data_IF_764653368823
#
_entry.id   IF_764653368823
#
_cell.length_a   1.000
_cell.length_b   1.000
_cell.length_c   1.000
_cell.angle_alpha   90.00
_cell.angle_beta   90.00
_cell.angle_gamma   90.00
#
_symmetry.space_group_name_H-M   'P 1'
#
loop_
_entity.id
_entity.type
_entity.pdbx_description
1 polymer ?
#
# COMPACT_ATOMS: atom_id res chain seq x y z
N UNK A 1 -25.97 4.03 2.90
CA UNK A 1 -25.36 4.53 4.09
C UNK A 1 -25.90 3.25 4.91
N UNK A 2 -24.26 3.50 5.71
CA UNK A 2 -23.94 2.30 7.11
C UNK A 2 -24.83 2.53 8.12
N UNK A 3 -25.58 1.40 8.05
CA UNK A 3 -26.71 1.42 9.83
C UNK A 3 -25.83 1.75 10.92
N UNK A 4 -26.99 2.63 11.89
CA UNK A 4 -26.17 2.81 12.96
C UNK A 4 -25.99 1.87 13.77
N UNK A 5 -26.23 1.26 13.86
CA UNK A 5 -25.59 -0.92 14.33
C UNK A 5 -24.03 -0.62 13.53
N UNK A 6 -24.11 -0.91 12.63
CA UNK A 6 -22.62 -1.16 11.96
C UNK A 6 -21.92 0.28 12.47
N UNK A 7 -22.01 1.42 12.87
CA UNK A 7 -21.10 2.35 13.16
C UNK A 7 -20.91 2.37 14.41
N UNK A 8 -21.72 1.66 15.63
CA UNK A 8 -21.87 1.75 16.88
C UNK A 8 -20.81 0.44 17.33
N UNK A 9 -20.66 -1.04 15.98
CA UNK A 9 -20.02 -1.98 15.97
C UNK A 9 -18.56 -1.14 16.03
N UNK A 10 -18.44 -0.78 14.82
CA UNK A 10 -17.33 -0.11 14.20
C UNK A 10 -16.51 0.84 15.87
N UNK A 11 -17.07 1.70 15.97
CA UNK A 11 -16.54 2.45 16.95
C UNK A 11 -16.05 1.84 18.68
N UNK A 12 -16.89 0.39 18.37
CA UNK A 12 -16.47 -0.61 19.59
C UNK A 12 -15.04 -0.68 19.43
N UNK A 13 -14.39 -0.71 18.58
CA UNK A 13 -13.28 -0.02 18.33
C UNK A 13 -12.35 0.68 17.88
N UNK A 14 -12.61 1.73 18.75
CA UNK A 14 -12.13 3.00 19.11
C UNK A 14 -11.32 2.78 20.29
N UNK A 15 -9.84 3.28 20.42
CA UNK A 15 -8.83 3.37 21.70
C UNK A 15 -7.87 4.18 20.95
N UNK A 16 -8.03 4.85 21.18
CA UNK A 16 -7.07 6.44 21.38
C UNK A 16 -5.47 6.50 21.48
N UNK A 17 -5.59 5.97 22.74
CA UNK A 17 -4.66 5.41 23.45
C UNK A 17 -4.02 4.60 23.44
N UNK A 18 -4.37 4.08 22.35
CA UNK A 18 -3.44 2.37 22.12
C UNK A 18 -2.67 2.43 21.47
N UNK A 19 -1.50 1.97 21.91
CA UNK A 19 0.36 1.94 21.56
C UNK A 19 0.34 0.55 21.16
N UNK A 20 0.70 0.13 20.26
CA UNK A 20 1.24 -1.68 19.49
C UNK A 20 2.45 -1.59 20.18
N UNK A 21 2.56 -2.82 20.57
CA UNK A 21 4.10 -3.15 21.34
C UNK A 21 5.01 -3.83 19.63
N UNK A 22 6.01 -3.51 19.62
CA UNK A 22 7.12 -4.26 17.97
C UNK A 22 6.52 -5.52 17.76
N UNK A 23 6.49 -6.02 18.80
CA UNK A 23 6.13 -7.61 18.45
C UNK A 23 4.37 -7.40 17.62
N UNK A 24 3.57 -6.74 18.00
CA UNK A 24 2.60 -7.38 17.79
C UNK A 24 2.43 -7.21 15.99
N UNK A 25 3.15 -6.56 15.45
CA UNK A 25 3.34 -6.16 13.76
C UNK A 25 1.62 -5.32 13.53
N UNK A 26 1.46 -4.33 14.47
CA UNK A 26 0.59 -3.93 14.02
C UNK A 26 1.02 -2.80 12.65
N UNK A 27 0.00 -2.61 11.83
CA UNK A 27 -0.02 -1.03 10.60
C UNK A 27 -0.26 -0.24 11.18
N UNK A 28 -0.01 1.04 10.97
CA UNK A 28 -1.10 2.13 10.93
C UNK A 28 -1.10 2.59 9.73
N UNK A 29 -2.47 3.00 9.10
CA UNK A 29 -3.00 3.12 8.16
C UNK A 29 -3.41 4.83 8.47
N UNK A 30 -2.27 5.78 7.72
CA UNK A 30 -2.61 7.32 8.11
C UNK A 30 -3.31 7.91 6.67
N UNK A 31 -3.78 9.05 6.42
CA UNK A 31 -4.23 9.65 4.84
C UNK A 31 -2.90 10.57 5.28
N UNK A 32 -2.24 10.91 5.39
CA UNK A 32 -1.32 11.89 5.15
C UNK A 32 -0.07 11.20 5.10
N UNK A 33 0.98 11.88 4.21
CA UNK A 33 2.43 10.98 3.50
C UNK A 33 3.37 11.60 5.22
N UNK A 34 3.15 12.64 5.29
CA UNK A 34 4.26 13.55 6.29
C UNK A 34 3.81 12.84 8.26
N UNK A 35 2.55 12.24 8.04
CA UNK A 35 2.35 11.45 9.44
C UNK A 35 2.60 10.14 9.04
N UNK A 36 3.13 9.40 7.78
CA UNK A 36 3.58 8.11 7.92
C UNK A 36 4.94 8.14 8.60
N UNK A 37 5.50 8.87 7.35
CA UNK A 37 6.80 9.68 7.63
C UNK A 37 7.41 9.99 8.90
N UNK A 38 6.78 10.54 9.63
CA UNK A 38 7.09 10.75 10.93
C UNK A 38 6.73 9.62 12.27
N UNK A 39 6.02 9.02 11.71
CA UNK A 39 5.92 7.59 12.76
C UNK A 39 7.01 6.79 12.65
N UNK A 40 7.22 6.54 11.45
CA UNK A 40 7.80 5.44 10.38
C UNK A 40 9.81 5.45 10.99
N UNK A 41 10.06 7.14 11.02
CA UNK A 41 11.37 7.71 11.60
C UNK A 41 11.45 7.54 12.97
N UNK A 42 10.17 8.12 13.43
CA UNK A 42 10.53 8.14 15.18
C UNK A 42 10.93 6.52 15.58
N UNK A 43 9.63 5.69 15.04
CA UNK A 43 10.03 4.12 16.06
C UNK A 43 10.98 4.00 15.08
N UNK A 44 12.07 3.75 14.23
CA UNK A 44 13.07 3.32 14.26
C UNK A 44 14.40 4.08 14.61
N UNK A 45 14.02 5.62 15.28
CA UNK A 45 15.49 6.02 16.17
C UNK A 45 14.76 5.62 17.38
N UNK A 46 13.82 5.09 17.55
CA UNK A 46 13.54 4.68 19.10
C UNK A 46 14.04 3.63 19.78
N UNK A 47 14.73 2.46 18.46
CA UNK A 47 14.89 1.14 18.47
C UNK A 47 16.37 1.38 18.85
N UNK A 48 16.39 0.41 19.80
CA UNK A 48 18.35 0.10 19.98
C UNK A 48 19.37 -0.14 18.90
N UNK A 49 20.30 -0.34 19.21
CA UNK A 49 21.34 -0.64 17.84
C UNK A 49 21.48 0.61 16.89
N UNK A 50 22.78 0.10 15.99
CA UNK A 50 23.51 0.89 15.42
C UNK A 50 22.58 0.39 13.84
N UNK A 51 22.58 1.60 13.29
CA UNK A 51 21.41 2.03 12.10
C UNK A 51 22.35 1.07 10.70
N UNK A 52 21.88 0.53 9.84
CA UNK A 52 22.19 0.11 8.48
C UNK A 52 21.70 0.70 7.54
N UNK A 53 22.49 1.05 6.67
CA UNK A 53 21.90 1.82 5.06
C UNK A 53 22.17 0.92 4.29
N UNK A 54 21.11 0.14 3.53
CA UNK A 54 21.37 -0.45 2.47
C UNK A 54 21.03 0.85 1.36
N UNK A 55 22.50 0.31 0.66
CA UNK A 55 22.87 1.63 -0.65
C UNK A 55 22.08 1.34 -2.10
N UNK A 56 21.10 1.65 -2.59
CA UNK A 56 20.33 1.44 -3.68
C UNK A 56 21.02 1.20 -5.09
N UNK A 57 21.35 1.16 -5.85
CA UNK A 57 21.77 1.12 -7.26
C UNK A 57 21.22 1.60 -8.35
N UNK A 58 21.50 2.70 -8.68
CA UNK A 58 20.81 3.00 -10.69
C UNK A 58 21.72 3.12 -11.31
N UNK A 59 20.98 2.09 -12.82
CA UNK A 59 21.98 1.88 -13.49
C UNK A 59 20.78 3.21 -14.64
N UNK A 60 21.48 3.56 -15.65
CA UNK A 60 20.82 4.22 -16.48
C UNK A 60 19.99 5.71 -16.07
N UNK A 61 18.71 5.40 -16.68
CA UNK A 61 17.27 6.62 -16.68
C UNK A 61 16.64 5.62 -15.91
N UNK A 62 16.53 5.92 -14.56
CA UNK A 62 15.72 5.51 -13.38
C UNK A 62 15.26 6.64 -12.45
N UNK A 63 14.03 7.38 -12.87
CA UNK A 63 13.63 8.33 -12.03
C UNK A 63 13.54 8.35 -10.65
N UNK A 64 13.76 9.68 -9.76
CA UNK A 64 13.80 8.87 -8.28
C UNK A 64 12.55 9.15 -7.93
N UNK A 65 11.37 9.77 -8.40
CA UNK A 65 10.06 9.56 -8.50
C UNK A 65 9.46 8.30 -8.76
N UNK A 66 10.05 7.61 -9.28
CA UNK A 66 9.72 6.43 -9.98
C UNK A 66 10.46 4.87 -8.76
N UNK A 67 10.98 5.20 -7.81
CA UNK A 67 11.68 4.12 -7.17
C UNK A 67 11.06 3.60 -5.91
N UNK A 68 10.81 2.36 -6.26
CA UNK A 68 9.52 1.89 -5.35
C UNK A 68 10.17 1.84 -3.98
N UNK A 69 11.34 1.93 -3.60
CA UNK A 69 12.05 1.92 -2.06
C UNK A 69 12.59 3.00 -1.83
N UNK A 70 12.78 3.55 -0.93
CA UNK A 70 14.43 4.25 -0.61
C UNK A 70 15.93 3.87 -1.27
N UNK A 71 16.13 5.06 -2.19
CA UNK A 71 17.48 5.02 -2.94
C UNK A 71 18.46 4.38 -1.43
N UNK A 72 18.84 5.02 -0.33
CA UNK A 72 19.14 4.93 0.85
C UNK A 72 18.23 4.22 1.84
N UNK A 73 18.45 2.98 1.97
CA UNK A 73 17.41 2.76 2.97
C UNK A 73 17.71 2.26 4.29
N UNK A 74 17.39 2.98 5.35
CA UNK A 74 18.02 3.04 6.67
C UNK A 74 17.21 1.69 7.28
N UNK A 75 17.40 1.09 8.15
CA UNK A 75 16.80 -0.30 9.05
C UNK A 75 17.66 -0.46 10.20
N UNK A 76 17.52 -0.80 11.44
CA UNK A 76 17.75 -1.32 12.34
C UNK A 76 16.99 -3.08 12.54
N UNK A 77 18.04 -3.65 13.43
CA UNK A 77 17.28 -4.87 14.15
C UNK A 77 16.09 -4.50 14.52
N UNK A 78 15.01 -5.65 14.56
CA UNK A 78 13.84 -5.09 15.32
C UNK A 78 12.98 -3.87 14.59
N UNK A 79 13.42 -3.64 13.72
CA UNK A 79 12.86 -2.54 12.12
C UNK A 79 11.30 -3.22 11.92
N UNK A 80 9.99 -2.94 12.10
CA UNK A 80 8.90 -3.19 11.28
C UNK A 80 9.16 -3.17 10.05
N UNK A 81 8.99 -4.29 8.59
CA UNK A 81 9.05 -3.77 7.25
C UNK A 81 7.70 -4.51 6.53
N UNK A 82 7.44 -3.74 5.60
CA UNK A 82 6.94 -4.47 4.33
C UNK A 82 7.51 -4.82 3.11
N UNK A 83 7.19 -5.95 2.60
CA UNK A 83 7.49 -6.48 1.38
C UNK A 83 6.91 -5.57 0.21
N UNK A 84 7.60 -5.13 -0.63
CA UNK A 84 7.17 -4.27 -1.71
C UNK A 84 7.16 -4.74 -3.13
N UNK A 85 7.48 -6.19 -3.11
CA UNK A 85 7.52 -6.93 -4.59
C UNK A 85 7.15 -8.67 -4.04
N UNK A 86 6.43 -9.62 -4.74
CA UNK A 86 6.56 -10.84 -4.78
C UNK A 86 7.73 -12.04 -4.85
N UNK A 87 8.22 -12.43 -3.79
CA UNK A 87 9.08 -13.03 -4.38
C UNK A 87 8.97 -14.70 -5.36
N UNK A 88 10.23 -14.56 -6.07
CA UNK A 88 10.52 -15.85 -6.93
C UNK A 88 9.98 -17.20 -6.40
N UNK A 89 10.89 -17.46 -5.33
CA UNK A 89 10.10 -18.75 -4.35
C UNK A 89 9.38 -18.55 -3.48
N UNK A 90 8.24 -17.57 -3.71
CA UNK A 90 7.01 -17.40 -3.26
C UNK A 90 6.92 -17.55 -1.23
N UNK A 91 7.99 -17.38 -1.01
CA UNK A 91 8.70 -17.10 0.83
C UNK A 91 7.65 -16.04 0.93
N UNK A 92 7.46 -14.55 0.06
CA UNK A 92 6.55 -13.69 0.47
C UNK A 92 5.63 -13.20 -0.95
N UNK A 93 5.00 -12.20 -0.37
CA UNK A 93 4.09 -11.51 -1.25
C UNK A 93 4.14 -9.95 -0.94
N UNK A 94 3.54 -9.19 -1.97
CA UNK A 94 3.71 -7.93 -1.67
C UNK A 94 2.44 -7.39 -1.20
N UNK A 95 3.12 -6.68 0.15
CA UNK A 95 2.36 -6.48 1.61
C UNK A 95 2.62 -7.49 2.48
N UNK A 96 3.61 -8.30 2.52
CA UNK A 96 3.52 -8.96 3.49
C UNK A 96 4.23 -8.40 4.81
N UNK A 97 3.78 -8.59 5.96
CA UNK A 97 4.65 -7.49 7.10
C UNK A 97 5.66 -8.70 7.69
N UNK A 98 6.72 -8.12 8.33
CA UNK A 98 8.21 -8.74 9.03
C UNK A 98 8.60 -8.04 10.16
N UNK A 99 9.74 -8.57 10.62
CA UNK A 99 10.53 -7.82 11.30
C UNK A 99 12.01 -7.70 11.10
N UNK A 100 13.05 -7.13 11.13
CA UNK A 100 14.22 -7.26 10.47
C UNK A 100 15.01 -8.22 12.23
N UNK A 101 14.93 -9.69 11.96
CA UNK A 101 15.43 -10.85 12.83
C UNK A 101 17.19 -10.28 13.07
N UNK A 102 17.61 -9.97 12.55
CA UNK A 102 19.26 -9.81 11.97
C UNK A 102 19.61 -9.33 10.81
N UNK A 103 21.02 -8.74 10.92
CA UNK A 103 22.03 -7.86 10.04
C UNK A 103 23.55 -8.26 10.04
N UNK A 104 23.71 -9.27 9.26
CA UNK A 104 24.94 -9.82 9.60
C UNK A 104 26.29 -8.98 8.88
N UNK A 105 27.26 -9.10 9.04
CA UNK A 105 28.74 -8.43 9.12
C UNK A 105 28.98 -8.15 7.73
N UNK A 106 27.89 -9.01 6.81
CA UNK A 106 28.38 -8.70 4.91
C UNK A 106 27.14 -8.13 4.90
N UNK A 107 26.47 -7.37 5.84
CA UNK A 107 24.74 -6.59 5.33
C UNK A 107 23.94 -7.48 4.81
N UNK A 108 23.85 -8.76 5.21
CA UNK A 108 22.59 -9.62 4.70
C UNK A 108 21.42 -9.60 5.69
N UNK A 109 20.52 -8.95 5.53
CA UNK A 109 19.36 -8.98 6.17
C UNK A 109 18.19 -9.87 5.99
N UNK A 110 18.04 -10.26 7.46
CA UNK A 110 16.84 -11.22 7.12
C UNK A 110 15.51 -10.51 8.04
N UNK A 111 14.50 -11.58 7.85
CA UNK A 111 13.17 -10.28 8.27
C UNK A 111 12.73 -11.75 8.77
N UNK A 112 12.31 -12.16 10.00
CA UNK A 112 11.29 -12.66 10.40
C UNK A 112 9.60 -12.47 10.01
N UNK A 113 9.01 -13.33 9.69
CA UNK A 113 7.42 -13.16 9.04
C UNK A 113 6.38 -13.04 9.80
N UNK A 114 4.95 -12.98 10.02
CA UNK A 114 3.96 -13.22 11.07
C UNK A 114 3.64 -14.47 11.09
N UNK A 115 4.20 -15.19 9.80
CA UNK A 115 4.03 -16.81 9.98
C UNK A 115 5.42 -17.60 10.72
N UNK A 116 6.48 -16.58 11.55
CA UNK A 116 7.17 -17.04 12.33
C UNK A 116 8.16 -17.77 11.53
N UNK A 117 8.66 -17.45 10.18
CA UNK A 117 9.50 -18.00 9.56
C UNK A 117 10.23 -16.80 9.01
N UNK A 118 11.56 -17.40 9.34
CA UNK A 118 12.69 -15.87 9.29
C UNK A 118 13.14 -16.26 7.39
N UNK A 119 13.55 -15.47 6.59
CA UNK A 119 14.02 -15.27 5.23
C UNK A 119 15.24 -14.27 5.08
N UNK A 120 16.46 -14.75 4.61
CA UNK A 120 17.68 -14.06 3.93
C UNK A 120 16.52 -13.09 2.58
N UNK A 121 16.46 -11.56 2.92
CA UNK A 121 15.96 -10.86 1.85
C UNK A 121 17.54 -10.38 0.76
N UNK A 122 17.02 -10.80 -0.26
CA UNK A 122 18.20 -10.45 -1.09
C UNK A 122 17.42 -8.89 -2.03
N UNK A 123 18.54 -8.39 -2.53
CA UNK A 123 18.22 -7.11 -3.62
C UNK A 123 17.41 -7.62 -4.47
N UNK A 124 16.26 -7.00 -5.12
CA UNK A 124 15.63 -7.21 -6.43
C UNK A 124 15.47 -5.97 -7.39
N UNK A 125 15.60 -6.23 -8.63
CA UNK A 125 16.05 -5.52 -9.70
C UNK A 125 14.52 -4.94 -10.31
N UNK A 126 14.18 -3.62 -10.28
CA UNK A 126 13.39 -3.21 -10.99
C UNK A 126 14.10 -2.60 -12.39
N UNK A 127 12.99 -2.45 -13.31
CA UNK A 127 13.05 -2.19 -14.56
C UNK A 127 12.44 -1.03 -15.28
N UNK A 128 13.06 0.18 -15.58
CA UNK A 128 12.23 1.58 -16.51
C UNK A 128 12.39 1.15 -17.82
N UNK A 129 10.83 0.88 -18.46
CA UNK A 129 10.88 0.54 -19.91
C UNK A 129 10.28 2.00 -20.91
N UNK A 130 11.00 2.28 -21.70
CA UNK A 130 10.41 3.08 -22.58
C UNK A 130 9.51 1.86 -23.99
N UNK A 131 8.52 2.83 -24.23
CA UNK A 131 7.82 2.55 -25.37
C UNK A 131 8.24 3.06 -26.67
N UNK A 132 9.04 2.17 -27.37
CA UNK A 132 8.62 2.55 -29.16
C UNK A 132 8.10 2.32 -30.11
N UNK A 133 7.45 2.74 -31.08
CA UNK A 133 6.62 2.01 -31.71
C UNK A 133 8.12 1.98 -32.99
N UNK A 134 7.80 0.86 -33.63
CA UNK A 134 8.38 0.48 -34.80
C UNK A 134 7.44 0.42 -36.17
N UNK A 135 7.86 1.41 -37.10
CA UNK A 135 7.30 1.42 -37.91
C UNK A 135 6.86 0.34 -38.97
N UNK A 136 8.25 -0.82 -39.16
CA UNK A 136 8.29 -1.74 -40.41
C UNK A 136 7.61 -2.72 -39.83
N UNK A 137 7.79 -2.69 -38.42
CA UNK A 137 7.41 -4.24 -37.60
C UNK A 137 5.41 -4.16 -36.99
N UNK A 138 5.37 -2.74 -37.06
CA UNK A 138 3.63 -1.73 -36.45
C UNK A 138 3.51 -2.49 -35.32
N UNK A 139 4.80 -2.34 -34.73
CA UNK A 139 4.30 -3.13 -33.00
C UNK A 139 4.70 -1.99 -32.03
N UNK A 140 4.84 -1.90 -31.01
CA UNK A 140 5.03 -1.33 -29.74
C UNK A 140 6.22 -2.31 -29.42
N UNK A 141 7.64 -1.82 -28.95
CA UNK A 141 8.91 -2.28 -28.53
C UNK A 141 9.19 -2.07 -27.23
N UNK A 142 9.52 -2.51 -26.80
CA UNK A 142 9.70 -2.36 -25.35
C UNK A 142 11.69 -2.25 -25.00
N UNK A 143 11.67 -0.95 -24.78
CA UNK A 143 13.29 -0.39 -24.15
C UNK A 143 13.53 -0.30 -23.26
N UNK A 144 14.74 -1.39 -22.26
CA UNK A 144 14.86 -0.87 -20.95
C UNK A 144 15.94 -0.01 -21.02
N UNK A 145 15.50 1.28 -19.82
CA UNK A 145 16.32 2.45 -20.40
C UNK A 145 16.84 2.92 -18.96
N UNK A 146 16.33 2.25 -17.57
CA UNK A 146 17.34 1.78 -16.41
C UNK A 146 16.88 1.23 -15.64
N UNK A 147 17.57 0.61 -14.47
CA UNK A 147 17.38 -0.35 -13.46
C UNK A 147 17.65 0.21 -12.34
N UNK A 148 16.55 -0.33 -10.95
CA UNK A 148 17.09 0.59 -9.81
C UNK A 148 16.95 -1.08 -8.75
N UNK A 149 18.27 -1.37 -8.70
CA UNK A 149 18.10 -2.33 -7.42
C UNK A 149 18.59 -2.33 -6.25
N UNK A 150 17.60 -2.49 -4.95
CA UNK A 150 17.57 -2.76 -4.00
C UNK A 150 16.70 -3.78 -2.82
N UNK A 151 17.01 -4.11 -1.69
CA UNK A 151 16.36 -4.92 -1.11
C UNK A 151 14.49 -4.31 -0.82
N UNK A 152 13.63 -5.22 -1.04
CA UNK A 152 12.72 -5.22 -1.85
C UNK A 152 11.41 -5.18 -0.38
N UNK A 153 12.13 -4.01 0.55
CA UNK A 153 11.54 -3.76 1.58
C UNK A 153 11.26 -2.19 1.90
N UNK A 154 10.25 -1.68 2.86
CA UNK A 154 10.46 -0.64 3.22
C UNK A 154 9.70 -0.58 4.97
N UNK A 155 10.15 0.51 5.63
CA UNK A 155 9.97 0.56 6.74
C UNK A 155 8.33 0.66 6.83
N UNK A 156 7.53 0.24 7.82
CA UNK A 156 6.07 -0.17 7.82
C UNK A 156 5.40 -0.09 9.03
N UNK A 157 5.60 0.37 10.08
CA UNK A 157 5.06 0.88 11.61
C UNK A 157 3.66 1.68 10.81
N UNK A 158 4.12 2.57 9.93
CA UNK A 158 2.73 3.26 9.06
C UNK A 158 2.80 3.39 7.47
N UNK A 159 1.78 3.31 6.93
CA UNK A 159 1.42 3.36 5.35
C UNK A 159 0.65 4.29 4.98
N UNK A 160 0.62 5.18 3.85
CA UNK A 160 -0.79 6.03 3.68
C UNK A 160 -1.72 4.63 3.09
N UNK A 161 -3.09 5.15 3.71
CA UNK A 161 -4.19 4.42 3.07
C UNK A 161 -4.29 3.90 1.48
N UNK A 162 -4.04 5.28 0.83
CA UNK A 162 -3.29 5.12 -0.70
C UNK A 162 -2.74 3.43 -1.12
N UNK A 163 -1.65 3.87 -0.08
CA UNK A 163 -0.81 2.82 -0.73
C UNK A 163 -0.98 1.47 -0.39
N UNK A 164 -2.07 1.55 0.91
CA UNK A 164 -2.14 0.08 0.98
C UNK A 164 -3.87 -0.42 0.55
N UNK A 165 -3.66 0.04 -0.53
CA UNK A 165 -5.02 -0.19 -1.93
C UNK A 165 -4.28 -1.96 -2.52
N UNK A 166 -5.53 -2.94 -2.31
CA UNK A 166 -5.02 -3.98 -2.52
C UNK A 166 -4.33 -5.02 -1.45
N UNK A 167 -3.83 -4.66 -0.59
CA UNK A 167 -3.38 -5.12 0.99
C UNK A 167 -3.94 -5.56 1.30
N UNK A 168 -4.08 -7.03 2.09
CA UNK A 168 -4.86 -6.86 3.78
C UNK A 168 -3.81 -7.45 4.71
N UNK A 169 -4.18 -6.88 6.11
CA UNK A 169 -3.12 -7.10 7.13
C UNK A 169 -4.29 -7.83 8.86
N UNK A 170 -3.65 -8.69 9.31
CA UNK A 170 -4.57 -9.37 10.29
C UNK A 170 -4.58 -7.84 11.30
N UNK A 171 -3.95 -7.02 12.11
CA UNK A 171 -3.62 -6.09 12.27
C UNK A 171 -3.40 -4.88 11.90
N UNK A 172 -4.47 -4.02 12.39
CA UNK A 172 -4.38 -1.99 11.74
C UNK A 172 -5.13 -1.66 12.97
N UNK A 173 -3.96 -0.39 12.71
CA UNK A 173 -4.75 0.83 13.46
C UNK A 173 -4.88 1.99 12.32
N UNK A 174 -6.47 2.23 12.27
CA UNK A 174 -6.87 3.18 11.03
C UNK A 174 -6.38 4.66 12.33
N UNK A 175 -5.79 5.42 11.64
CA UNK A 175 -5.43 6.84 12.05
C UNK A 175 -6.40 7.89 11.03
N UNK A 176 -7.53 8.27 11.43
CA UNK A 176 -8.14 9.23 10.12
C UNK A 176 -7.14 10.92 11.01
N UNK A 177 -7.05 10.87 11.89
CA UNK A 177 -7.01 12.15 12.83
C UNK A 177 -6.26 13.22 11.50
N UNK A 178 -5.78 13.02 10.72
CA UNK A 178 -4.96 14.08 9.63
C UNK A 178 -6.51 14.21 8.64
N UNK A 179 -7.49 13.86 8.92
CA UNK A 179 -8.63 14.22 7.75
C UNK A 179 -8.84 13.47 6.81
N UNK A 180 -9.89 13.34 6.45
CA UNK A 180 -10.49 12.19 5.03
C UNK A 180 -10.45 13.47 3.75
N UNK A 181 -9.92 13.42 3.11
CA UNK A 181 -9.52 14.07 1.84
C UNK A 181 -10.05 13.73 0.64
N UNK A 182 -10.80 12.21 0.52
CA UNK A 182 -10.83 11.64 -0.57
C UNK A 182 -12.29 10.57 -0.14
N UNK A 183 -13.18 10.90 -1.15
CA UNK A 183 -14.03 9.53 -1.01
C UNK A 183 -13.74 8.13 -1.12
N UNK A 184 -14.37 7.27 -0.04
CA UNK A 184 -13.75 5.83 0.05
C UNK A 184 -12.49 5.58 0.93
N UNK A 185 -11.80 6.57 1.23
CA UNK A 185 -10.55 6.91 1.71
C UNK A 185 -11.22 5.85 3.53
N UNK A 186 -12.06 6.09 3.98
CA UNK A 186 -12.24 5.18 5.34
C UNK A 186 -12.52 4.16 4.62
N UNK A 187 -13.75 3.59 3.56
CA UNK A 187 -13.49 2.13 3.72
C UNK A 187 -12.32 1.78 3.54
N UNK A 188 -11.58 2.40 2.10
CA UNK A 188 -10.33 1.33 1.94
C UNK A 188 -9.72 0.90 3.02
N UNK A 189 -9.56 2.19 3.86
CA UNK A 189 -8.84 1.82 5.52
C UNK A 189 -9.18 0.73 6.29
N UNK A 190 -10.26 1.14 6.19
CA UNK A 190 -11.37 -0.34 7.00
C UNK A 190 -11.39 -2.18 6.49
N UNK A 191 -11.67 -1.61 5.15
CA UNK A 191 -11.41 -2.97 4.05
C UNK A 191 -9.88 -3.82 4.36
N UNK A 192 -8.83 -3.08 4.93
CA UNK A 192 -7.32 -3.50 5.03
C UNK A 192 -7.63 -4.72 5.93
N UNK A 193 -8.10 -4.44 7.30
CA UNK A 193 -8.20 -5.41 8.11
C UNK A 193 -8.94 -6.64 7.86
N UNK A 194 -8.02 -7.78 8.11
CA UNK A 194 -8.78 -8.87 7.59
C UNK A 194 -10.16 -9.39 9.03
N UNK A 195 -10.01 -9.05 10.37
CA UNK A 195 -11.32 -9.47 11.14
C UNK A 195 -11.35 -7.72 12.02
N UNK A 196 -12.65 -8.01 12.50
CA UNK A 196 -12.74 -6.54 13.38
C UNK A 196 -11.84 -6.48 14.66
N UNK A 197 -11.83 -8.17 15.52
CA UNK A 197 -10.51 -8.04 16.41
C UNK A 197 -9.13 -7.48 16.34
N UNK A 198 -8.15 -7.62 15.15
CA UNK A 198 -7.46 -6.83 14.58
C UNK A 198 -7.33 -5.48 13.99
N UNK A 199 -8.70 -4.94 14.24
CA UNK A 199 -9.13 -3.56 14.20
C UNK A 199 -8.84 -2.57 15.26
N UNK A 200 -8.25 -1.12 15.16
CA UNK A 200 -8.02 -0.44 16.11
C UNK A 200 -8.32 1.23 15.56
N UNK A 201 -9.39 1.72 16.03
CA UNK A 201 -9.45 3.17 15.80
C UNK A 201 -8.83 4.25 16.85
N UNK A 202 -7.94 4.84 16.06
CA UNK A 202 -7.68 6.37 16.57
C UNK A 202 -8.60 7.38 17.14
N UNK A 203 -9.97 7.56 16.02
CA UNK A 203 -10.58 8.26 16.43
C UNK A 203 -11.94 7.40 15.97
N UNK A 204 -13.20 7.66 16.36
CA UNK A 204 -14.39 7.54 16.10
C UNK A 204 -14.58 7.81 14.36
N UNK A 205 -15.57 6.64 13.86
CA UNK A 205 -16.24 7.00 13.03
C UNK A 205 -17.00 8.04 12.75
N UNK A 206 -17.61 8.57 12.06
CA UNK A 206 -19.10 9.26 11.84
C UNK A 206 -20.04 8.95 10.20
N UNK A 207 -20.87 9.32 9.92
CA UNK A 207 -21.75 8.83 8.82
C UNK A 207 -20.95 10.04 7.67
N UNK A 208 -20.09 10.67 8.27
CA UNK A 208 -20.08 11.99 7.28
C UNK A 208 -18.35 11.76 6.72
N UNK A 209 -17.50 10.66 7.46
CA UNK A 209 -16.23 10.28 7.03
C UNK A 209 -16.53 9.03 5.85
N UNK A 210 -17.88 8.70 6.06
CA UNK A 210 -18.40 7.89 4.62
C UNK A 210 -18.30 8.37 3.76
N UNK A 211 -18.07 9.08 2.83
CA UNK A 211 -19.37 9.91 1.91
C UNK A 211 -18.48 8.93 0.60
N UNK A 212 -18.88 8.97 -0.74
CA UNK A 212 -19.23 8.69 -2.02
C UNK A 212 -19.10 9.81 -2.52
N UNK A 213 -18.67 10.79 -3.80
CA UNK A 213 -18.80 11.41 -4.75
C UNK A 213 -20.03 11.40 -5.59
N UNK A 214 -21.01 12.49 -5.28
CA UNK A 214 -21.92 12.17 -6.23
C UNK A 214 -21.99 12.06 -7.80
N UNK A 215 -20.89 12.18 -8.32
CA UNK A 215 -20.75 11.65 -9.57
C UNK A 215 -20.38 10.20 -10.27
N UNK A 216 -19.88 9.75 -8.77
CA UNK A 216 -19.62 8.18 -9.02
C UNK A 216 -20.90 7.57 -8.58
N UNK A 217 -21.69 8.09 -7.79
CA UNK A 217 -23.13 7.49 -7.36
C UNK A 217 -23.80 7.59 -9.23
N UNK A 218 -23.76 9.16 -9.61
CA UNK A 218 -24.53 9.10 -10.55
C UNK A 218 -24.20 7.65 -11.78
N UNK A 219 -22.98 7.94 -12.03
CA UNK A 219 -22.32 7.20 -13.04
C UNK A 219 -22.93 5.69 -12.77
N UNK A 220 -22.69 4.94 -11.06
CA UNK A 220 -23.16 4.19 -10.91
C UNK A 220 -24.54 3.69 -11.45
N UNK A 221 -25.46 4.55 -11.07
CA UNK A 221 -27.14 4.43 -11.56
C UNK A 221 -27.31 4.24 -12.95
N UNK A 222 -26.27 5.22 -13.58
CA UNK A 222 -26.43 5.41 -15.11
C UNK A 222 -25.61 4.16 -15.82
N UNK A 223 -24.91 3.57 -15.49
CA UNK A 223 -24.29 2.27 -16.23
C UNK A 223 -24.61 0.90 -15.44
N UNK A 224 -25.04 0.86 -14.19
CA UNK A 224 -26.06 -0.67 -13.95
C UNK A 224 -27.73 -0.41 -14.78
N UNK A 225 -27.86 0.97 -15.34
CA UNK A 225 -29.62 1.16 -15.83
C UNK A 225 -29.27 0.18 -17.38
N UNK A 226 -29.59 -0.84 -17.45
CA UNK A 226 -29.83 -1.82 -18.45
C UNK A 226 -30.62 -0.90 -19.75
N UNK A 227 -31.62 -0.34 -19.44
CA UNK A 227 -32.50 0.31 -20.30
C UNK A 227 -31.85 1.35 -20.97
N UNK A 228 -30.88 2.22 -20.33
CA UNK A 228 -29.82 3.20 -20.70
C UNK A 228 -29.01 2.36 -22.15
N UNK A 229 -28.32 1.45 -21.44
CA UNK A 229 -27.67 0.85 -22.04
C UNK A 229 -28.02 0.18 -23.56
N UNK A 230 -28.90 -0.47 -23.62
CA UNK A 230 -29.61 -0.61 -24.96
C UNK A 230 -29.82 0.11 -25.85
N UNK A 231 -30.31 1.65 -24.78
CA UNK A 231 -30.77 2.68 -25.76
C UNK A 231 -29.09 3.37 -26.69
N UNK A 232 -28.23 3.36 -25.73
CA UNK A 232 -26.90 3.10 -26.36
C UNK A 232 -26.21 2.18 -27.25
N UNK A 233 -26.90 1.05 -27.11
CA UNK A 233 -26.24 0.13 -28.22
C UNK A 233 -27.41 0.27 -29.70
N UNK A 234 -28.95 0.60 -29.58
CA UNK A 234 -29.60 0.76 -30.35
C UNK A 234 -29.02 2.46 -31.50
N UNK A 235 -28.78 3.43 -30.42
CA UNK A 235 -28.65 4.60 -31.20
C UNK A 235 -26.85 4.04 -31.87
N UNK A 236 -25.91 3.76 -31.48
CA UNK A 236 -24.63 3.56 -32.49
C UNK A 236 -24.94 2.28 -33.21
N UNK A 237 -25.82 1.36 -33.26
CA UNK A 237 -25.74 0.60 -34.27
C UNK A 237 -26.91 1.29 -35.19
N UNK A 238 -27.55 2.13 -34.90
CA UNK A 238 -28.55 3.24 -36.29
C UNK A 238 -27.50 4.05 -36.64
N UNK A 239 -26.63 4.89 -36.33
CA UNK A 239 -25.20 5.30 -36.75
C UNK A 239 -23.99 4.45 -37.66
N UNK A 240 -24.36 3.44 -37.47
CA UNK A 240 -23.44 2.19 -38.57
C UNK A 240 -23.95 1.83 -39.44
N UNK A 241 -25.62 2.10 -39.87
CA UNK A 241 -26.34 1.75 -40.75
C UNK A 241 -26.58 2.59 -41.99
N UNK A 242 -26.02 4.12 -41.71
CA UNK A 242 -26.47 5.75 -42.28
C UNK A 242 -24.74 5.77 -42.56
N UNK A 243 -23.54 5.66 -42.11
CA UNK A 243 -21.98 5.65 -43.07
C UNK A 243 -21.63 4.71 -43.75
#
# INVERSE_FOLDING_TARGET
>A
AARKQELDTLNGRYFPSFEPQNEDMYITLATRRDQVDFINEKKLAELPGEEYVSVGKIEGDFPESSLPTQLNLSIKEQAQVIFIDNDYERRWVNGTIGMVSGIDENGNVYVLLESGVEHLVEPTSWRNYKYKYNEKEKRIEEEIVGTFEQLPIRLAWAITVHKSQGLTFSRVVVDLTGGVFAGGQTYVALSRCTSLEGLVLKSKISSRDIFIRKEIVEFSQIFNNQALIEKSIKESEAELQYG
#
